data_IF_935324251895
#
_entry.id   IF_935324251895
#
_cell.length_a   1.000
_cell.length_b   1.000
_cell.length_c   1.000
_cell.angle_alpha   90.00
_cell.angle_beta   90.00
_cell.angle_gamma   90.00
#
_symmetry.space_group_name_H-M   'P 1'
#
loop_
_entity.id
_entity.type
_entity.pdbx_description
1 polymer ?
#
# COMPACT_ATOMS: atom_id res chain seq x y z
N UNK A 1 29.60 40.05 15.17
CA UNK A 1 28.87 41.62 14.74
C UNK A 1 28.91 42.04 13.54
N UNK A 2 28.25 42.36 11.99
CA UNK A 2 28.36 42.89 11.45
C UNK A 2 29.60 42.70 10.26
N UNK A 3 29.53 43.56 8.80
CA UNK A 3 30.25 43.32 7.79
C UNK A 3 30.50 42.35 7.47
N UNK A 4 30.89 41.77 6.15
CA UNK A 4 30.26 42.78 4.64
C UNK A 4 30.07 41.61 3.64
N UNK A 5 29.85 41.77 2.11
CA UNK A 5 29.73 42.63 1.27
C UNK A 5 28.22 43.04 0.65
N UNK A 6 27.52 43.85 0.46
CA UNK A 6 27.44 44.74 -1.19
C UNK A 6 27.23 43.89 -2.22
N UNK A 7 26.06 44.45 -3.15
CA UNK A 7 24.94 44.37 -4.35
C UNK A 7 26.40 44.15 -5.41
N UNK A 8 26.25 43.93 -6.44
CA UNK A 8 26.23 44.13 -7.86
C UNK A 8 24.79 43.97 -8.88
N UNK A 9 24.60 45.05 -9.40
CA UNK A 9 23.56 44.82 -11.08
C UNK A 9 24.13 44.71 -12.44
N UNK A 10 23.25 43.67 -12.39
CA UNK A 10 22.76 43.87 -14.03
C UNK A 10 21.18 43.80 -14.28
N UNK A 11 20.81 44.54 -15.39
CA UNK A 11 19.74 45.07 -15.90
C UNK A 11 18.39 44.74 -16.56
N UNK A 12 17.34 44.98 -15.86
CA UNK A 12 16.08 44.35 -17.11
C UNK A 12 16.49 45.26 -18.66
N UNK A 13 16.02 43.83 -19.12
CA UNK A 13 15.40 44.43 -20.77
C UNK A 13 13.95 43.38 -20.70
N UNK A 14 13.38 43.99 -21.77
CA UNK A 14 11.97 43.61 -21.55
C UNK A 14 11.54 42.56 -23.18
N UNK A 15 10.33 42.01 -22.93
CA UNK A 15 9.40 41.24 -24.07
C UNK A 15 10.11 40.02 -24.27
N UNK A 16 9.49 39.03 -24.79
CA UNK A 16 9.61 37.64 -25.57
C UNK A 16 8.21 37.03 -25.97
N UNK A 17 8.25 36.23 -25.31
CA UNK A 17 7.11 34.27 -25.32
C UNK A 17 6.17 34.34 -24.16
N UNK A 18 5.19 33.53 -24.47
CA UNK A 18 3.92 33.21 -23.49
C UNK A 18 5.08 31.86 -23.45
N UNK A 19 5.51 31.78 -22.25
CA UNK A 19 5.35 29.90 -22.04
C UNK A 19 5.09 29.82 -20.74
N UNK A 20 3.63 30.10 -20.61
CA UNK A 20 2.45 29.76 -19.55
C UNK A 20 1.96 28.61 -20.46
N UNK A 21 2.26 27.68 -20.43
CA UNK A 21 1.89 26.30 -21.12
C UNK A 21 2.92 24.62 -20.87
N UNK A 22 4.10 25.54 -20.36
CA UNK A 22 5.07 24.34 -19.43
C UNK A 22 4.65 23.60 -18.46
N UNK A 23 3.39 23.80 -17.89
CA UNK A 23 2.23 22.74 -16.61
C UNK A 23 2.59 21.52 -17.41
N UNK A 24 3.45 20.49 -17.89
CA UNK A 24 3.47 19.21 -18.35
C UNK A 24 2.72 18.74 -17.46
N UNK A 25 2.07 18.49 -17.53
CA UNK A 25 0.75 17.18 -16.88
C UNK A 25 2.29 16.31 -15.86
N UNK A 26 2.56 16.30 -15.28
CA UNK A 26 3.44 15.45 -14.88
C UNK A 26 2.99 13.91 -15.19
N UNK A 27 3.68 13.60 -16.22
CA UNK A 27 3.63 11.94 -17.05
C UNK A 27 3.68 10.60 -15.36
N UNK A 28 2.64 10.60 -15.55
CA UNK A 28 2.44 9.72 -14.28
C UNK A 28 3.44 8.51 -14.59
N UNK A 29 4.31 8.27 -13.48
CA UNK A 29 5.35 7.36 -13.66
C UNK A 29 4.96 5.92 -13.50
N UNK A 30 5.21 4.88 -14.45
CA UNK A 30 4.67 4.00 -14.79
C UNK A 30 4.15 2.39 -13.78
N UNK A 31 3.31 2.56 -13.23
CA UNK A 31 2.66 2.15 -12.23
C UNK A 31 2.44 2.85 -11.18
N UNK A 32 2.94 3.90 -10.62
CA UNK A 32 2.35 4.78 -9.49
C UNK A 32 0.89 5.47 -10.04
N UNK A 33 0.61 5.87 -8.54
CA UNK A 33 -1.05 6.25 -8.69
C UNK A 33 -1.01 7.48 -9.02
N UNK A 34 -1.77 8.13 -9.56
CA UNK A 34 -1.87 9.29 -10.02
C UNK A 34 -2.23 10.43 -8.95
N UNK A 35 -1.80 11.88 -8.86
CA UNK A 35 -1.77 12.40 -7.58
C UNK A 35 -3.17 12.69 -7.56
N UNK A 36 -3.95 12.77 -8.04
CA UNK A 36 -5.65 12.70 -8.85
C UNK A 36 -6.68 12.29 -8.12
N UNK A 37 -5.71 10.54 -8.06
CA UNK A 37 -6.69 9.64 -7.60
C UNK A 37 -7.54 10.14 -6.16
N UNK A 38 -8.62 9.90 -5.88
CA UNK A 38 -9.72 10.11 -5.00
C UNK A 38 -9.00 9.72 -3.30
N UNK A 39 -7.94 8.52 -3.72
CA UNK A 39 -7.34 7.79 -2.13
C UNK A 39 -6.32 8.47 -1.84
N UNK A 40 -5.92 9.50 -2.59
CA UNK A 40 -4.80 10.23 -1.57
C UNK A 40 -5.65 11.56 -1.21
N UNK A 41 -6.65 11.67 -0.76
CA UNK A 41 -7.09 12.63 0.09
C UNK A 41 -7.68 12.07 1.22
N UNK A 42 -8.07 10.48 1.59
CA UNK A 42 -8.30 9.29 1.87
C UNK A 42 -6.73 9.43 2.87
N UNK A 43 -5.52 9.31 2.16
CA UNK A 43 -4.32 8.94 2.58
C UNK A 43 -3.40 10.15 3.02
N UNK A 44 -4.08 11.97 3.13
CA UNK A 44 -3.58 13.09 3.41
C UNK A 44 -4.12 13.61 4.17
N UNK A 45 -5.74 13.21 4.55
CA UNK A 45 -7.29 13.34 5.72
C UNK A 45 -7.58 11.92 6.10
N UNK A 46 -6.48 11.25 6.62
CA UNK A 46 -7.25 10.30 7.02
C UNK A 46 -8.18 10.76 8.77
N UNK A 47 -8.53 11.53 9.20
CA UNK A 47 -9.06 12.06 10.34
C UNK A 47 -11.02 12.09 9.60
N UNK A 48 -10.75 12.15 8.68
CA UNK A 48 -11.58 12.70 7.52
C UNK A 48 -12.19 11.34 7.09
N UNK A 49 -12.13 10.35 6.69
CA UNK A 49 -11.95 8.79 6.54
C UNK A 49 -12.09 8.01 7.26
N UNK A 50 -13.66 7.10 7.30
CA UNK A 50 -14.16 6.00 7.61
C UNK A 50 -13.59 4.22 6.92
N UNK A 51 -13.59 3.51 7.40
CA UNK A 51 -13.97 1.76 7.48
C UNK A 51 -14.55 1.59 6.27
N UNK A 52 -15.79 2.59 6.41
CA UNK A 52 -16.78 1.93 5.44
C UNK A 52 -16.90 2.78 4.03
N UNK A 53 -16.79 4.23 4.03
CA UNK A 53 -16.27 5.08 2.78
C UNK A 53 -15.44 3.82 2.13
N UNK A 54 -13.89 4.01 2.48
CA UNK A 54 -12.73 3.26 1.84
C UNK A 54 -13.32 1.59 1.41
N UNK A 55 -14.53 0.85 2.10
CA UNK A 55 -14.93 -0.46 1.97
C UNK A 55 -15.66 -0.19 0.73
N UNK A 56 -16.54 0.91 0.59
CA UNK A 56 -17.45 1.53 -0.67
C UNK A 56 -16.60 1.38 -1.87
N UNK A 57 -15.38 2.26 -1.95
CA UNK A 57 -14.58 2.77 -2.58
C UNK A 57 -13.91 1.88 -3.39
N UNK A 58 -13.24 0.71 -2.20
CA UNK A 58 -12.63 -0.72 -3.03
C UNK A 58 -13.21 -1.30 -3.61
N UNK A 59 -14.67 -1.68 -2.78
CA UNK A 59 -15.56 -2.67 -3.66
C UNK A 59 -15.73 -1.95 -4.75
N UNK A 60 -16.65 -1.12 -4.91
CA UNK A 60 -17.56 -0.26 -6.01
C UNK A 60 -16.48 0.07 -7.04
N UNK A 61 -15.18 0.72 -7.19
CA UNK A 61 -14.90 1.12 -7.61
C UNK A 61 -13.14 0.42 -7.69
N UNK A 62 -12.40 0.68 -7.10
CA UNK A 62 -10.99 0.30 -7.29
C UNK A 62 -10.43 -1.43 -7.45
N UNK A 63 -11.43 -1.99 -7.01
CA UNK A 63 -11.27 -3.31 -7.57
C UNK A 63 -11.18 -3.69 -8.76
N UNK A 64 -12.42 -3.12 -9.25
CA UNK A 64 -12.49 -3.61 -10.76
C UNK A 64 -11.36 -2.61 -11.83
N UNK A 65 -10.33 -1.96 -11.46
CA UNK A 65 -9.79 -1.38 -12.32
C UNK A 65 -9.00 -1.64 -13.06
N UNK A 66 -8.34 -1.45 -14.55
CA UNK A 66 -7.26 -2.21 -15.12
C UNK A 66 -6.11 -1.36 -16.22
N UNK A 67 -5.75 -0.02 -14.75
CA UNK A 67 -4.87 0.90 -15.22
C UNK A 67 -3.47 0.05 -15.06
N UNK A 68 -2.31 0.45 -15.54
CA UNK A 68 -1.21 0.17 -15.19
C UNK A 68 -0.70 -0.04 -13.74
N UNK A 69 -1.26 1.02 -12.81
CA UNK A 69 -1.01 1.11 -11.53
C UNK A 69 -1.90 0.20 -10.64
N UNK A 70 -2.76 -0.11 -11.17
CA UNK A 70 -4.16 -0.95 -10.02
C UNK A 70 -3.66 -2.25 -9.40
N UNK A 71 -2.48 -2.66 -9.25
CA UNK A 71 -1.86 -3.57 -7.99
C UNK A 71 -1.57 -2.59 -6.92
N UNK A 72 -1.31 -1.85 -7.79
CA UNK A 72 -0.29 -0.01 -6.56
C UNK A 72 -1.76 0.15 -5.73
N UNK A 73 -2.82 0.90 -6.67
CA UNK A 73 -3.64 1.34 -5.80
C UNK A 73 -4.29 0.30 -5.20
N UNK A 74 -4.46 -1.16 -5.40
CA UNK A 74 -5.33 -1.62 -4.32
C UNK A 74 -4.58 -1.84 -3.19
N UNK A 75 -3.22 -2.19 -3.27
CA UNK A 75 -1.83 -2.19 -2.03
C UNK A 75 -2.24 -0.71 -0.68
N UNK A 76 -2.54 0.09 -1.88
CA UNK A 76 -2.59 1.34 -0.78
C UNK A 76 -4.04 1.82 0.24
N UNK A 77 -5.16 1.35 -0.98
CA UNK A 77 -6.55 1.24 -0.88
C UNK A 77 -6.58 0.13 0.81
N UNK A 78 -5.96 -1.52 0.69
CA UNK A 78 -6.23 -2.11 1.70
C UNK A 78 -5.21 -1.82 2.70
N UNK A 79 -3.71 -0.79 2.54
CA UNK A 79 -3.59 -0.62 3.71
C UNK A 79 -4.17 0.54 4.53
N UNK A 80 -4.81 1.57 3.75
CA UNK A 80 -5.49 2.22 4.24
C UNK A 80 -7.01 1.74 4.93
N UNK A 81 -7.50 0.93 4.05
CA UNK A 81 -8.86 -0.17 5.23
C UNK A 81 -8.26 -0.41 6.38
N UNK A 82 -6.95 -1.21 6.50
CA UNK A 82 -6.49 -1.97 7.66
C UNK A 82 -5.96 -0.92 8.79
N UNK A 83 -5.19 0.27 8.46
CA UNK A 83 -5.21 1.35 9.52
C UNK A 83 -6.64 2.23 9.97
N UNK A 84 -7.44 2.29 9.05
CA UNK A 84 -8.89 2.57 9.45
C UNK A 84 -9.73 1.45 10.29
N UNK A 85 -9.42 0.38 10.95
CA UNK A 85 -9.34 -0.04 12.27
C UNK A 85 -10.13 -2.10 11.53
N UNK A 86 -9.89 -2.33 10.26
CA UNK A 86 -10.52 -3.58 10.03
C UNK A 86 -10.30 -4.72 10.79
N UNK A 87 -9.29 -4.26 11.63
CA UNK A 87 -8.82 -5.49 12.60
C UNK A 87 -9.50 -5.34 14.08
N UNK A 88 -9.80 -4.07 14.30
CA UNK A 88 -9.81 -3.97 15.48
C UNK A 88 -11.84 -3.74 15.58
N UNK A 89 -12.32 -3.84 14.32
CA UNK A 89 -13.88 -4.12 13.54
C UNK A 89 -14.01 -5.85 14.37
N UNK A 90 -12.92 -6.48 13.71
CA UNK A 90 -13.32 -7.95 13.95
C UNK A 90 -14.44 -8.63 13.27
N UNK A 91 -14.77 -7.82 12.54
CA UNK A 91 -15.62 -8.27 10.90
C UNK A 91 -15.20 -9.60 10.27
N UNK A 92 -15.55 -10.78 10.36
CA UNK A 92 -14.72 -11.73 9.86
C UNK A 92 -15.17 -12.22 7.93
N UNK A 93 -16.02 -11.58 7.92
CA UNK A 93 -16.58 -10.99 6.61
C UNK A 93 -15.91 -10.02 5.63
N UNK A 94 -15.59 -9.11 6.34
CA UNK A 94 -14.81 -8.27 5.56
C UNK A 94 -13.26 -8.73 5.83
N UNK A 95 -12.81 -9.34 6.99
CA UNK A 95 -11.25 -9.33 6.78
C UNK A 95 -11.10 -10.59 5.79
N UNK A 96 -12.12 -11.43 5.60
CA UNK A 96 -12.01 -12.75 4.78
C UNK A 96 -12.00 -12.13 3.16
N UNK A 97 -12.71 -11.19 3.54
CA UNK A 97 -12.80 -10.70 2.24
C UNK A 97 -11.85 -9.59 1.19
N UNK A 98 -11.22 -9.31 2.39
CA UNK A 98 -9.51 -8.66 2.08
C UNK A 98 -8.19 -9.45 2.06
N UNK A 99 -8.71 -10.48 2.83
CA UNK A 99 -7.87 -11.85 2.13
C UNK A 99 -7.60 -12.30 1.24
N UNK A 100 -9.14 -12.63 0.41
CA UNK A 100 -8.97 -13.16 -0.80
C UNK A 100 -8.37 -12.23 -1.85
N UNK A 101 -9.15 -10.61 -1.52
CA UNK A 101 -8.49 -9.88 -2.89
C UNK A 101 -6.59 -9.69 -2.46
N UNK A 102 -6.08 -9.68 -1.21
CA UNK A 102 -4.56 -9.61 -1.10
C UNK A 102 -3.58 -10.63 -2.08
N UNK A 103 -4.81 -12.01 -2.14
CA UNK A 103 -4.16 -13.09 -2.51
C UNK A 103 -4.55 -13.32 -4.40
N UNK A 104 -5.05 -12.01 -4.84
CA UNK A 104 -5.25 -12.04 -6.05
C UNK A 104 -4.01 -10.76 -7.10
N UNK A 105 -3.35 -10.37 -6.30
CA UNK A 105 -2.16 -9.08 -6.36
C UNK A 105 -1.10 -9.83 -6.50
N UNK A 106 -0.26 -9.29 -7.60
CA UNK A 106 1.36 -9.51 -7.63
C UNK A 106 1.93 -8.81 -6.28
N UNK A 107 2.02 -8.52 -5.15
CA UNK A 107 2.15 -8.05 -3.93
C UNK A 107 1.09 -7.72 -3.27
N UNK A 108 1.53 -7.33 -2.17
CA UNK A 108 1.72 -6.45 -0.99
C UNK A 108 2.02 -6.18 0.30
N UNK A 109 2.97 -5.21 -0.27
CA UNK A 109 4.18 -5.01 0.77
C UNK A 109 3.70 -4.26 1.93
N UNK A 110 2.56 -3.23 1.89
CA UNK A 110 1.96 -2.64 2.98
C UNK A 110 1.34 -3.16 3.91
N UNK A 111 0.62 -4.35 3.69
CA UNK A 111 -0.48 -4.93 4.82
C UNK A 111 0.35 -6.32 4.79
N UNK A 112 1.42 -6.36 5.58
CA UNK A 112 2.16 -8.15 5.78
C UNK A 112 1.46 -8.13 6.91
N UNK A 113 2.08 -7.40 7.81
CA UNK A 113 1.11 -7.47 9.52
C UNK A 113 0.07 -8.24 9.59
N UNK A 114 -0.98 -6.99 9.24
CA UNK A 114 -2.54 -7.36 8.77
C UNK A 114 -2.81 -8.21 8.01
N UNK A 115 -2.29 -8.85 6.94
CA UNK A 115 -3.17 -10.38 6.47
C UNK A 115 -2.54 -11.39 7.57
N UNK A 116 -1.66 -11.53 8.23
CA UNK A 116 -1.54 -12.56 9.28
C UNK A 116 -2.44 -12.46 10.34
N UNK A 117 -2.77 -11.12 10.72
CA UNK A 117 -4.01 -10.83 11.31
C UNK A 117 -5.32 -11.21 11.09
N UNK A 118 -5.38 -10.85 10.16
CA UNK A 118 -6.71 -11.25 9.58
C UNK A 118 -6.92 -12.58 9.50
N UNK A 119 -6.36 -13.47 9.26
CA UNK A 119 -5.81 -15.24 8.95
C UNK A 119 -6.29 -15.44 10.22
N UNK A 120 -5.60 -15.06 11.53
CA UNK A 120 -6.05 -15.28 12.74
C UNK A 120 -7.73 -14.81 13.01
N UNK A 121 -8.10 -13.51 12.94
CA UNK A 121 -9.05 -13.18 13.10
C UNK A 121 -10.40 -14.67 12.52
N UNK A 122 -10.19 -14.80 11.45
CA UNK A 122 -11.03 -16.27 10.60
C UNK A 122 -10.82 -17.46 10.23
N UNK A 123 -9.77 -17.41 11.86
CA UNK A 123 -9.49 -18.98 12.08
C UNK A 123 -10.46 -20.19 12.51
N UNK A 124 -11.60 -19.56 12.60
CA UNK A 124 -12.93 -21.05 13.00
C UNK A 124 -13.59 -20.89 11.89
N UNK A 125 -13.37 -20.09 10.67
CA UNK A 125 -14.19 -20.07 9.09
C UNK A 125 -13.56 -21.21 8.37
N UNK A 126 -12.10 -22.00 8.42
CA UNK A 126 -11.37 -22.42 7.58
C UNK A 126 -10.34 -23.92 7.81
N UNK A 127 -9.99 -24.61 7.00
CA UNK A 127 -9.12 -25.88 7.91
C UNK A 127 -8.03 -25.38 8.15
N UNK A 128 -6.86 -26.10 8.71
CA UNK A 128 -5.75 -25.90 8.92
C UNK A 128 -4.85 -26.01 7.85
N UNK A 129 -5.24 -26.87 6.68
CA UNK A 129 -4.76 -27.15 5.57
C UNK A 129 -5.49 -25.08 4.48
N UNK A 130 -6.15 -24.88 4.29
CA UNK A 130 -6.64 -23.82 4.03
C UNK A 130 -5.85 -22.55 4.36
N UNK A 131 -5.82 -22.32 5.19
CA UNK A 131 -5.06 -21.19 6.53
C UNK A 131 -3.91 -21.35 6.09
N UNK A 132 -2.99 -22.37 6.13
CA UNK A 132 -1.85 -22.85 5.64
C UNK A 132 -1.04 -22.23 4.12
N UNK A 133 -2.21 -22.61 3.25
CA UNK A 133 -2.39 -22.43 1.60
C UNK A 133 -2.47 -20.74 1.37
N UNK A 134 -3.31 -20.41 1.97
CA UNK A 134 -3.48 -18.76 2.08
C UNK A 134 -2.02 -18.27 2.67
N UNK A 135 -1.51 -18.76 3.69
CA UNK A 135 -0.15 -18.10 4.32
C UNK A 135 0.58 -18.11 3.38
N UNK A 136 1.25 -19.73 2.57
CA UNK A 136 1.99 -20.17 1.92
C UNK A 136 2.06 -19.24 0.49
N UNK A 137 0.58 -18.40 0.23
CA UNK A 137 0.54 -17.97 -1.35
C UNK A 137 0.61 -16.61 -1.08
N UNK A 138 0.52 -15.95 0.13
CA UNK A 138 0.47 -14.33 -0.12
C UNK A 138 2.04 -14.30 0.36
N UNK A 139 2.90 -15.49 1.29
CA UNK A 139 4.07 -15.21 1.10
C UNK A 139 5.09 -15.86 0.23
N UNK A 140 4.52 -16.46 -1.06
CA UNK A 140 4.80 -16.61 -2.48
C UNK A 140 5.06 -15.15 -3.02
N UNK A 141 4.18 -14.57 -3.22
CA UNK A 141 3.77 -13.64 -3.89
C UNK A 141 4.60 -12.37 -3.64
N UNK A 142 5.39 -12.17 -2.59
CA UNK A 142 5.49 -11.15 -1.36
C UNK A 142 6.89 -11.39 -1.88
N UNK A 143 7.62 -12.72 -1.40
CA UNK A 143 8.61 -13.17 -1.64
C UNK A 143 9.55 -13.24 -2.95
N UNK A 144 8.58 -13.54 -4.09
CA UNK A 144 8.94 -13.40 -5.69
C UNK A 144 8.95 -12.14 -6.22
N UNK A 145 7.90 -11.16 -5.35
CA UNK A 145 7.94 -9.80 -5.54
C UNK A 145 9.66 -8.65 -5.21
N UNK A 146 9.58 -9.04 -3.80
CA UNK A 146 11.20 -8.69 -3.12
C UNK A 146 12.34 -9.38 -4.04
N UNK A 147 12.07 -10.94 -4.59
CA UNK A 147 13.73 -10.96 -5.61
C UNK A 147 13.47 -10.22 -6.70
N UNK A 148 12.56 -9.99 -7.62
CA UNK A 148 12.07 -9.65 -8.64
C UNK A 148 12.71 -7.88 -9.03
N UNK A 149 12.23 -7.27 -7.85
CA UNK A 149 12.47 -5.90 -7.78
C UNK A 149 13.82 -5.39 -7.74
N UNK A 150 13.93 -4.44 -8.22
CA UNK A 150 15.44 -3.99 -8.26
C UNK A 150 15.91 -2.33 -7.73
N UNK A 151 16.07 -3.23 -6.04
CA UNK A 151 16.02 -1.87 -5.15
C UNK A 151 17.15 -1.13 -4.94
N UNK A 152 17.09 -0.20 -5.44
CA UNK A 152 18.04 0.99 -4.59
C UNK A 152 18.24 1.20 -3.32
N UNK A 153 17.90 0.56 -2.59
CA UNK A 153 17.55 0.62 -1.20
C UNK A 153 17.81 -0.66 -1.07
N UNK A 154 19.09 -1.45 -0.29
CA UNK A 154 19.03 -2.89 0.31
C UNK A 154 18.57 -2.76 1.14
N UNK A 155 18.67 -2.06 2.19
CA UNK A 155 18.19 -1.79 3.93
C UNK A 155 16.25 -1.81 3.58
N UNK A 156 15.88 -1.25 2.82
CA UNK A 156 13.87 -1.26 2.53
C UNK A 156 14.14 -3.09 2.05
N UNK A 157 15.07 -3.50 1.12
CA UNK A 157 14.83 -5.06 0.85
C UNK A 157 14.99 -6.07 2.09
N UNK A 158 15.80 -5.95 2.91
CA UNK A 158 16.24 -6.59 4.23
C UNK A 158 14.99 -6.20 4.95
N UNK A 159 14.31 -5.12 4.88
CA UNK A 159 13.49 -5.11 6.07
C UNK A 159 12.15 -5.57 5.88
N UNK A 160 11.90 -5.80 4.62
CA UNK A 160 10.36 -6.66 4.11
C UNK A 160 10.41 -8.01 4.11
N UNK A 161 11.89 -8.25 3.57
CA UNK A 161 12.59 -9.16 4.46
C UNK A 161 12.11 -10.28 5.46
N UNK A 162 12.85 -9.46 6.46
CA UNK A 162 12.74 -9.55 7.64
C UNK A 162 11.19 -9.78 8.41
N UNK A 163 10.50 -8.59 7.77
CA UNK A 163 9.07 -8.40 8.27
C UNK A 163 8.22 -9.56 8.07
N UNK A 164 8.31 -10.06 6.38
CA UNK A 164 7.80 -11.26 5.82
C UNK A 164 7.81 -12.65 6.42
N UNK A 165 9.26 -12.86 6.65
CA UNK A 165 9.64 -14.07 7.64
C UNK A 165 9.07 -14.13 9.23
N UNK A 166 9.16 -13.04 10.15
CA UNK A 166 8.66 -13.04 11.14
C UNK A 166 7.45 -12.92 11.01
N UNK A 167 6.92 -11.89 10.76
CA UNK A 167 5.04 -12.67 10.43
C UNK A 167 4.64 -14.11 10.39
N UNK A 168 5.44 -14.22 8.99
CA UNK A 168 5.28 -16.17 9.01
C UNK A 168 5.28 -16.74 9.67
N UNK A 169 6.36 -16.49 10.25
CA UNK A 169 6.80 -17.68 11.43
C UNK A 169 6.21 -17.38 12.85
N UNK A 170 5.68 -16.07 13.26
CA UNK A 170 4.39 -15.73 14.27
C UNK A 170 2.96 -16.50 14.40
N UNK A 171 3.29 -16.51 12.80
CA UNK A 171 1.95 -17.42 12.48
C UNK A 171 1.65 -18.60 12.39
N UNK A 172 2.21 -19.45 12.24
CA UNK A 172 2.81 -20.99 12.30
C UNK A 172 3.12 -21.03 13.90
N UNK A 173 3.64 -20.21 14.82
CA UNK A 173 4.26 -20.13 16.33
C UNK A 173 2.68 -20.08 17.23
N UNK A 174 1.89 -18.90 16.47
CA UNK A 174 0.51 -18.40 17.66
C UNK A 174 -0.83 -19.17 16.59
N UNK A 175 -0.76 -19.70 15.49
CA UNK A 175 -2.30 -20.03 15.29
C UNK A 175 -2.76 -21.10 15.54
N UNK A 176 -1.65 -22.21 15.56
CA UNK A 176 -1.63 -23.38 15.47
C UNK A 176 -1.25 -23.83 16.51
N UNK A 177 -1.78 -23.54 18.03
CA UNK A 177 -1.14 -24.17 19.02
C UNK A 177 -2.67 -23.25 19.76
N UNK A 178 -3.86 -23.38 20.03
CA UNK A 178 -5.16 -24.31 20.79
C UNK A 178 -5.29 -25.73 20.86
N UNK A 179 -5.33 -26.14 21.78
CA UNK A 179 -5.47 -27.39 22.71
C UNK A 179 -6.94 -27.57 23.34
#
# INVERSE_FOLDING_TARGET
>A
MVLSCQNDNFKDQNQGSNEISNLEKSKNLKGQVPREHEIWDHLLYPENTDLDKLTELYTSRISFEKTDYSDNLKQMTIHAIYENGLIESKDKKLNDYFIKEQLKLTSNFLSIPQFYQSLKLVEDNYTEEELTKFALTFDKINSNAIEKTNWRDTKRKEELTKSLILQRLTYYRHGFWKK
#
